data_IF_132017630970
#
_entry.id   IF_132017630970
#
_cell.length_a   1.000
_cell.length_b   1.000
_cell.length_c   1.000
_cell.angle_alpha   90.00
_cell.angle_beta   90.00
_cell.angle_gamma   90.00
#
_symmetry.space_group_name_H-M   'P 1'
#
loop_
_entity.id
_entity.type
_entity.pdbx_description
1 polymer ?
#
# COMPACT_ATOMS: atom_id res chain seq x y z
N UNK A 1 -3.72 54.24 -40.43
CA UNK A 1 -3.64 55.39 -40.81
C UNK A 1 -4.44 55.70 -39.13
N UNK A 2 -4.06 56.81 -38.36
CA UNK A 2 -4.04 57.91 -37.56
C UNK A 2 -4.03 56.76 -36.11
N UNK A 3 -2.45 57.56 -35.09
CA UNK A 3 -2.00 58.28 -34.59
C UNK A 3 -2.61 58.26 -33.28
N UNK A 4 -2.00 57.85 -32.22
CA UNK A 4 -1.45 59.15 -30.88
C UNK A 4 -1.90 59.19 -30.47
N UNK A 5 -1.56 59.11 -29.12
CA UNK A 5 -1.20 60.63 -27.87
C UNK A 5 -0.87 59.51 -26.80
N UNK A 6 0.51 60.73 -26.17
CA UNK A 6 1.53 60.57 -25.21
C UNK A 6 0.91 61.55 -24.15
N UNK A 7 0.79 61.48 -22.96
CA UNK A 7 0.39 62.50 -21.84
C UNK A 7 1.40 61.82 -20.59
N UNK A 8 2.45 62.59 -20.90
CA UNK A 8 3.61 62.20 -19.80
C UNK A 8 3.17 63.66 -18.52
N UNK A 9 3.52 63.55 -17.32
CA UNK A 9 3.49 64.92 -16.47
C UNK A 9 4.38 63.93 -15.19
N UNK A 10 5.08 65.02 -15.15
CA UNK A 10 6.14 65.10 -13.98
C UNK A 10 6.28 65.97 -13.17
N UNK A 11 6.91 65.48 -11.79
CA UNK A 11 7.76 66.29 -11.08
C UNK A 11 6.76 66.93 -9.83
N UNK A 12 7.16 67.09 -8.81
CA UNK A 12 7.95 68.14 -7.87
C UNK A 12 8.15 67.54 -5.97
N UNK A 13 9.61 67.41 -6.07
CA UNK A 13 10.00 67.56 -4.71
C UNK A 13 10.00 68.48 -3.96
N UNK A 14 9.75 68.00 -2.89
CA UNK A 14 10.18 69.02 -1.72
C UNK A 14 10.19 68.74 -0.07
N UNK A 15 11.69 68.59 -0.23
CA UNK A 15 12.59 68.42 1.45
C UNK A 15 12.52 69.27 2.12
N UNK A 16 11.89 68.54 3.55
CA UNK A 16 12.74 69.62 4.88
C UNK A 16 13.45 68.74 5.52
N UNK A 17 14.50 68.62 6.31
CA UNK A 17 15.47 68.33 7.24
C UNK A 17 15.09 69.36 8.41
N UNK A 18 16.04 69.20 9.44
CA UNK A 18 15.78 68.58 10.97
C UNK A 18 15.50 69.61 11.92
N UNK A 19 15.13 69.60 13.38
CA UNK A 19 15.77 69.91 14.32
C UNK A 19 15.28 68.75 15.34
N UNK A 20 16.13 68.90 16.44
CA UNK A 20 16.45 67.79 17.33
C UNK A 20 15.42 68.22 19.30
N UNK A 21 15.23 67.03 19.62
CA UNK A 21 14.81 67.32 20.85
C UNK A 21 15.01 65.91 22.14
N UNK A 22 15.70 65.32 22.85
CA UNK A 22 15.36 65.14 24.24
C UNK A 22 15.16 63.31 24.27
N UNK A 23 15.75 62.57 25.37
CA UNK A 23 15.28 61.32 25.23
C UNK A 23 13.78 61.41 26.26
N UNK A 24 13.19 60.31 26.41
CA UNK A 24 12.57 59.67 27.22
C UNK A 24 12.57 58.39 27.29
N UNK A 25 13.20 57.46 28.63
CA UNK A 25 12.92 56.51 28.78
C UNK A 25 11.55 55.60 29.06
N UNK A 26 11.29 54.80 28.51
CA UNK A 26 10.29 53.89 28.61
C UNK A 26 10.60 52.59 28.20
N UNK A 27 10.48 51.32 29.31
CA UNK A 27 10.83 49.97 29.03
C UNK A 27 9.10 49.91 29.25
N UNK A 28 9.08 48.89 27.74
CA UNK A 28 7.80 48.44 27.63
C UNK A 28 8.24 46.45 27.35
N UNK A 29 8.16 46.01 28.23
CA UNK A 29 8.37 44.53 27.94
C UNK A 29 6.84 44.35 26.71
N UNK A 30 7.89 44.57 25.77
CA UNK A 30 6.61 43.25 24.24
C UNK A 30 6.48 42.07 24.67
N UNK A 31 5.49 41.41 24.56
CA UNK A 31 5.05 39.87 24.68
C UNK A 31 6.49 38.78 23.99
N UNK A 32 7.03 38.28 24.50
CA UNK A 32 8.16 36.91 24.43
C UNK A 32 7.44 36.28 23.09
N UNK A 33 7.15 36.58 21.63
CA UNK A 33 7.16 36.16 21.15
C UNK A 33 7.69 34.90 20.79
N UNK A 34 7.40 33.90 21.31
CA UNK A 34 8.00 32.36 21.38
C UNK A 34 7.27 31.93 20.57
N UNK A 35 8.10 31.93 19.27
CA UNK A 35 7.42 30.83 18.16
C UNK A 35 7.83 29.57 18.64
N UNK A 36 6.84 28.99 18.73
CA UNK A 36 7.38 27.38 19.10
C UNK A 36 7.54 26.54 18.14
N UNK A 37 8.92 26.56 18.28
CA UNK A 37 9.36 25.42 17.24
C UNK A 37 8.58 23.75 17.23
N UNK A 38 7.51 23.94 16.24
CA UNK A 38 6.84 22.55 16.37
C UNK A 38 7.76 21.77 15.99
N UNK A 39 7.83 20.86 16.99
CA UNK A 39 8.27 19.78 17.33
C UNK A 39 8.27 18.96 16.05
N UNK A 40 8.89 18.95 14.99
CA UNK A 40 8.91 17.49 13.64
C UNK A 40 8.46 16.46 14.26
N UNK A 41 7.30 16.13 14.21
CA UNK A 41 6.26 14.47 14.93
C UNK A 41 7.61 13.71 14.21
N UNK A 42 8.20 13.10 14.77
CA UNK A 42 9.31 11.45 14.35
C UNK A 42 8.22 10.30 13.96
N UNK A 43 8.25 10.10 12.51
CA UNK A 43 7.73 9.46 11.89
C UNK A 43 7.96 8.13 12.46
N UNK A 44 6.49 7.27 12.98
CA UNK A 44 7.01 6.27 13.98
C UNK A 44 6.08 5.05 13.27
N UNK A 45 6.40 3.53 13.75
CA UNK A 45 6.13 2.68 13.22
C UNK A 45 5.31 1.85 14.37
N UNK A 46 4.29 1.45 14.43
CA UNK A 46 3.66 0.49 15.59
C UNK A 46 3.46 -0.69 15.94
N UNK A 47 3.07 -1.19 16.25
CA UNK A 47 3.40 -3.21 16.44
C UNK A 47 2.71 -3.54 15.23
N UNK A 48 1.96 -3.07 14.72
CA UNK A 48 1.33 -3.52 13.76
C UNK A 48 1.72 -3.01 12.18
N UNK A 49 2.78 -2.57 12.46
CA UNK A 49 3.67 -1.96 11.47
C UNK A 49 3.19 -0.87 10.46
N UNK A 50 1.64 -0.33 11.17
CA UNK A 50 1.48 0.93 10.47
C UNK A 50 2.53 2.21 10.61
N UNK A 51 2.69 2.73 9.71
CA UNK A 51 3.39 4.45 9.79
C UNK A 51 2.81 5.15 10.42
N UNK A 52 3.60 6.19 10.91
CA UNK A 52 2.64 7.19 11.41
C UNK A 52 2.12 8.14 10.54
N UNK A 53 3.10 8.29 9.65
CA UNK A 53 3.10 9.52 8.40
C UNK A 53 3.23 8.62 7.11
N UNK A 54 2.72 9.02 5.98
CA UNK A 54 2.85 8.44 5.13
C UNK A 54 2.43 7.44 4.86
N UNK A 55 3.06 6.48 3.54
CA UNK A 55 3.12 5.09 3.67
C UNK A 55 4.18 4.47 3.27
N UNK A 56 4.13 2.80 3.45
CA UNK A 56 5.16 2.06 2.98
C UNK A 56 4.93 2.43 1.08
N UNK A 57 6.02 2.09 0.83
CA UNK A 57 6.36 1.70 -0.98
C UNK A 57 6.81 0.41 -0.91
N UNK A 58 6.10 -0.36 -1.72
CA UNK A 58 6.05 -2.05 -1.77
C UNK A 58 6.41 -2.21 -3.28
N UNK A 59 7.14 -3.70 -3.85
CA UNK A 59 7.09 -4.19 -5.13
C UNK A 59 6.91 -5.76 -4.58
N UNK A 60 5.95 -6.75 -5.88
CA UNK A 60 5.83 -7.48 -5.62
C UNK A 60 6.71 -7.88 -7.39
N UNK A 61 8.30 -8.12 -7.85
CA UNK A 61 9.04 -7.65 -8.75
C UNK A 61 8.76 -9.06 -9.77
N UNK A 62 8.76 -8.50 -11.04
CA UNK A 62 9.30 -9.41 -12.03
C UNK A 62 8.33 -10.80 -12.41
N UNK A 63 7.18 -10.87 -11.41
CA UNK A 63 6.04 -11.76 -11.47
C UNK A 63 5.91 -12.67 -12.51
N UNK A 64 5.94 -13.49 -12.56
CA UNK A 64 6.01 -14.93 -13.97
C UNK A 64 7.57 -14.42 -14.52
N UNK A 65 8.20 -14.29 -14.29
CA UNK A 65 9.30 -14.14 -15.29
C UNK A 65 10.38 -15.43 -15.05
N UNK A 66 10.05 -15.57 -14.16
CA UNK A 66 11.10 -17.06 -13.34
C UNK A 66 12.35 -16.54 -13.18
N UNK A 67 12.59 -15.42 -12.28
CA UNK A 67 13.56 -14.73 -11.72
C UNK A 67 13.23 -14.84 -10.53
N UNK A 68 14.97 -15.05 -9.71
CA UNK A 68 14.78 -15.43 -8.17
C UNK A 68 14.55 -13.91 -7.66
N UNK A 69 13.80 -13.93 -6.69
CA UNK A 69 13.32 -12.59 -6.08
C UNK A 69 14.45 -11.84 -5.52
N UNK A 70 15.02 -12.67 -4.92
CA UNK A 70 16.44 -11.40 -4.71
C UNK A 70 17.10 -10.11 -6.07
N UNK A 71 17.18 -10.85 -6.66
CA UNK A 71 18.04 -10.77 -7.93
C UNK A 71 16.62 -9.62 -8.54
N UNK A 72 15.43 -9.93 -8.83
CA UNK A 72 14.28 -9.26 -9.24
C UNK A 72 14.09 -8.11 -8.59
N UNK A 73 14.17 -7.90 -6.99
CA UNK A 73 14.15 -6.98 -6.22
C UNK A 73 15.24 -5.30 -6.18
N UNK A 74 16.14 -6.32 -6.60
CA UNK A 74 17.75 -5.36 -6.68
C UNK A 74 17.50 -4.99 -7.78
N UNK A 75 16.94 -5.44 -8.95
CA UNK A 75 16.84 -4.81 -10.35
C UNK A 75 15.82 -3.61 -10.21
N UNK A 76 14.41 -4.10 -9.27
CA UNK A 76 13.28 -2.96 -9.52
C UNK A 76 13.91 -1.65 -8.70
N UNK A 77 14.79 -2.22 -7.64
CA UNK A 77 15.18 -0.75 -6.84
C UNK A 77 16.05 0.06 -7.53
N UNK A 78 17.41 -1.02 -8.43
CA UNK A 78 17.46 0.46 -9.01
C UNK A 78 17.35 1.25 -10.13
N UNK A 79 15.93 0.66 -10.66
CA UNK A 79 15.47 1.13 -11.91
C UNK A 79 14.63 2.50 -11.40
N UNK A 80 13.90 2.32 -9.60
CA UNK A 80 13.74 3.09 -9.14
C UNK A 80 13.90 4.43 -8.57
N UNK A 81 15.26 3.69 -8.67
CA UNK A 81 16.27 4.74 -7.32
C UNK A 81 15.88 5.17 -6.11
N UNK A 82 15.51 3.70 -5.56
CA UNK A 82 15.44 3.42 -4.25
C UNK A 82 14.89 2.38 -3.63
N UNK A 83 15.40 2.09 -3.11
CA UNK A 83 14.74 0.58 -2.08
C UNK A 83 13.27 0.61 -1.40
N UNK A 84 12.67 -0.41 -1.89
CA UNK A 84 11.18 -1.05 -1.77
C UNK A 84 11.13 -1.21 0.25
N UNK A 85 10.31 -0.65 0.53
CA UNK A 85 9.46 -1.00 2.20
C UNK A 85 9.36 -2.13 2.09
N UNK A 86 8.88 -2.81 1.26
CA UNK A 86 7.92 -4.33 0.90
C UNK A 86 8.38 -4.85 -0.15
N UNK A 87 8.59 -6.03 0.23
CA UNK A 87 9.17 -6.84 -0.60
C UNK A 87 7.33 -8.46 -0.77
N UNK A 88 6.74 -8.04 -1.75
CA UNK A 88 6.38 -9.29 -1.29
C UNK A 88 6.20 -10.38 -2.53
N UNK A 89 5.78 -11.53 -1.72
CA UNK A 89 6.06 -12.70 -2.42
C UNK A 89 5.43 -14.17 -2.23
N UNK A 90 4.91 -14.83 -2.51
CA UNK A 90 4.00 -15.89 -2.98
C UNK A 90 4.60 -17.14 -2.10
N UNK A 91 3.62 -18.06 -1.77
CA UNK A 91 3.48 -19.47 -1.62
C UNK A 91 2.68 -20.55 -1.15
N UNK A 92 2.41 -21.36 -1.09
CA UNK A 92 1.69 -22.28 -1.32
C UNK A 92 1.68 -23.68 -0.53
N UNK A 93 0.92 -24.52 -0.15
CA UNK A 93 0.84 -25.48 0.48
C UNK A 93 1.57 -25.67 1.32
N UNK A 94 3.02 -26.67 2.11
CA UNK A 94 3.92 -26.89 2.24
C UNK A 94 4.72 -26.20 2.06
N UNK A 95 4.93 -25.40 1.45
CA UNK A 95 6.46 -24.29 1.33
C UNK A 95 6.87 -23.78 2.61
N UNK A 96 8.20 -23.85 2.87
CA UNK A 96 8.55 -23.54 3.94
C UNK A 96 9.10 -21.80 3.89
N UNK A 97 8.53 -20.32 4.67
CA UNK A 97 8.80 -18.94 4.36
C UNK A 97 9.16 -18.77 5.75
N UNK A 98 9.97 -17.17 6.01
CA UNK A 98 10.45 -17.09 4.58
C UNK A 98 11.71 -17.90 4.04
N UNK A 99 11.82 -17.63 2.57
CA UNK A 99 13.23 -18.90 1.96
C UNK A 99 14.32 -17.72 2.55
N UNK A 100 15.60 -18.61 2.13
CA UNK A 100 17.12 -18.48 2.56
C UNK A 100 17.30 -16.50 2.19
N UNK A 101 16.70 -16.87 0.45
CA UNK A 101 16.81 -15.15 0.04
C UNK A 101 15.58 -14.40 0.49
N UNK A 102 14.97 -14.25 0.78
CA UNK A 102 13.95 -13.09 1.32
C UNK A 102 14.13 -13.32 2.70
N UNK A 103 14.60 -13.94 3.69
CA UNK A 103 15.54 -13.64 5.00
C UNK A 103 16.72 -12.63 4.79
N UNK A 104 17.36 -12.76 3.83
CA UNK A 104 18.45 -12.23 3.47
C UNK A 104 18.04 -10.57 2.60
N UNK A 105 17.13 -10.70 1.89
CA UNK A 105 16.21 -9.44 1.71
C UNK A 105 16.05 -8.49 3.17
N UNK A 106 15.34 -9.06 3.43
CA UNK A 106 14.76 -8.56 4.92
C UNK A 106 16.07 -7.85 5.85
N UNK A 107 17.21 -8.57 5.58
CA UNK A 107 17.99 -8.24 6.80
C UNK A 107 18.54 -6.63 6.26
N UNK A 108 18.22 -6.36 4.70
CA UNK A 108 18.48 -5.10 4.20
C UNK A 108 17.20 -4.32 4.34
N UNK A 109 16.91 -4.30 5.63
CA UNK A 109 15.68 -3.40 6.26
C UNK A 109 14.71 -3.25 5.06
N UNK A 110 14.20 -4.60 4.60
CA UNK A 110 12.37 -4.45 4.20
C UNK A 110 11.66 -5.62 4.89
N UNK A 111 10.34 -4.94 4.96
CA UNK A 111 9.70 -6.04 5.58
C UNK A 111 9.08 -6.84 4.27
N UNK A 112 8.67 -8.16 4.81
CA UNK A 112 8.05 -9.23 3.79
C UNK A 112 6.75 -9.38 4.01
N UNK A 113 5.81 -9.24 2.62
CA UNK A 113 4.60 -9.08 2.37
C UNK A 113 4.79 -10.84 1.93
N UNK A 114 3.80 -11.87 2.49
CA UNK A 114 4.14 -12.97 2.75
C UNK A 114 2.47 -13.30 2.20
N UNK A 115 2.12 -13.81 0.75
CA UNK A 115 0.82 -14.38 0.37
C UNK A 115 0.95 -15.88 0.47
N UNK A 116 0.37 -16.91 1.21
CA UNK A 116 0.30 -17.73 1.58
C UNK A 116 -1.17 -18.40 1.40
N UNK A 117 -1.32 -19.79 0.32
CA UNK A 117 -2.36 -20.54 -0.06
C UNK A 117 -1.94 -21.48 0.88
N UNK A 118 -2.65 -21.92 1.82
CA UNK A 118 -2.39 -23.43 2.47
C UNK A 118 -3.42 -24.71 1.70
N UNK A 119 -4.35 -23.91 0.96
CA UNK A 119 -5.71 -24.69 0.85
C UNK A 119 -5.20 -25.47 -0.70
N UNK A 120 -4.41 -25.47 -1.33
CA UNK A 120 -4.19 -26.44 -2.76
C UNK A 120 -4.45 -27.49 -2.73
N UNK A 121 -4.48 -28.39 -1.84
CA UNK A 121 -4.64 -29.99 -1.90
C UNK A 121 -5.77 -29.80 -0.56
N UNK A 122 -6.23 -29.36 -0.32
CA UNK A 122 -7.62 -29.37 0.75
C UNK A 122 -8.52 -27.85 0.53
N UNK A 123 -9.73 -28.36 0.92
CA UNK A 123 -10.68 -27.10 0.65
C UNK A 123 -10.53 -26.54 2.09
N UNK A 124 -10.87 -25.45 2.16
CA UNK A 124 -11.11 -24.20 3.18
C UNK A 124 -11.89 -25.15 4.65
N UNK A 125 -13.02 -25.37 4.22
CA UNK A 125 -13.56 -26.33 4.90
C UNK A 125 -12.70 -27.50 5.41
N UNK A 126 -11.51 -27.57 4.74
CA UNK A 126 -10.93 -29.62 5.32
C UNK A 126 -9.91 -28.52 6.07
N UNK A 127 -9.18 -27.34 5.59
CA UNK A 127 -7.93 -26.92 6.46
C UNK A 127 -8.89 -26.60 7.96
N UNK A 128 -9.83 -26.03 7.98
CA UNK A 128 -10.44 -25.34 8.88
C UNK A 128 -10.90 -26.79 10.23
N UNK A 129 -10.81 -27.82 9.39
CA UNK A 129 -11.14 -29.22 10.60
C UNK A 129 -9.57 -29.76 10.83
N UNK A 130 -8.39 -28.68 10.39
CA UNK A 130 -7.70 -29.40 10.75
C UNK A 130 -6.53 -30.63 9.55
N UNK A 131 -7.33 -30.66 8.60
CA UNK A 131 -6.20 -31.81 7.61
C UNK A 131 -4.88 -31.26 7.90
N UNK A 132 -4.58 -29.75 7.63
CA UNK A 132 -3.06 -29.49 7.21
C UNK A 132 -2.38 -29.17 8.57
N UNK A 133 -2.52 -29.63 9.46
CA UNK A 133 -2.40 -28.84 11.15
C UNK A 133 -1.09 -29.09 11.40
N UNK A 134 -0.46 -30.09 10.37
CA UNK A 134 0.81 -30.62 10.57
C UNK A 134 1.88 -29.54 9.98
N UNK A 135 1.43 -29.42 8.95
CA UNK A 135 2.12 -28.11 7.76
C UNK A 135 2.18 -27.14 8.26
N UNK A 136 0.71 -26.57 9.43
CA UNK A 136 0.95 -25.09 9.73
C UNK A 136 1.90 -25.52 11.24
N UNK A 137 1.93 -26.32 12.06
CA UNK A 137 3.14 -26.64 12.98
C UNK A 137 4.55 -26.61 12.49
N UNK A 138 4.91 -27.51 11.75
CA UNK A 138 6.19 -27.33 10.88
C UNK A 138 6.53 -25.95 10.64
N UNK A 139 5.50 -24.91 10.24
CA UNK A 139 5.88 -23.78 8.80
C UNK A 139 5.84 -22.93 10.55
N UNK A 140 5.54 -22.82 11.52
CA UNK A 140 5.10 -22.31 12.70
C UNK A 140 7.14 -22.18 13.32
N UNK A 141 6.73 -23.65 13.61
CA UNK A 141 7.95 -24.02 14.19
C UNK A 141 9.89 -23.34 13.43
N UNK A 142 9.54 -23.48 12.08
CA UNK A 142 10.41 -22.75 11.45
C UNK A 142 10.63 -21.62 11.11
N UNK A 143 9.33 -20.45 11.23
CA UNK A 143 9.26 -18.77 11.59
C UNK A 143 9.89 -18.60 12.56
N UNK A 144 9.29 -19.71 13.63
CA UNK A 144 10.18 -19.07 15.41
C UNK A 144 11.45 -19.09 15.41
N UNK A 145 12.19 -20.44 14.67
CA UNK A 145 13.91 -20.48 14.90
C UNK A 145 14.14 -19.36 13.38
N UNK A 146 13.77 -19.49 12.77
CA UNK A 146 14.72 -18.68 11.34
C UNK A 146 14.14 -17.01 11.50
N UNK A 147 13.07 -16.61 11.42
CA UNK A 147 12.61 -15.23 11.62
C UNK A 147 12.40 -14.56 12.71
N UNK A 148 12.74 -14.11 13.51
CA UNK A 148 11.86 -13.21 14.57
C UNK A 148 11.77 -11.78 14.36
N UNK A 149 11.81 -11.48 13.41
CA UNK A 149 11.23 -10.17 12.92
C UNK A 149 9.87 -10.34 12.37
N UNK A 150 9.13 -8.75 12.39
CA UNK A 150 8.07 -8.83 11.87
C UNK A 150 7.86 -8.64 10.44
N UNK A 151 6.65 -9.35 9.90
CA UNK A 151 6.33 -9.07 8.42
C UNK A 151 4.71 -9.49 8.14
N UNK A 152 4.31 -9.25 7.12
CA UNK A 152 3.21 -9.19 6.92
C UNK A 152 2.65 -10.83 6.42
N UNK A 153 1.56 -11.31 6.82
CA UNK A 153 1.24 -12.48 6.08
C UNK A 153 -0.56 -12.22 5.50
N UNK A 154 -0.82 -12.62 4.03
CA UNK A 154 -1.62 -12.77 3.90
C UNK A 154 -2.20 -14.33 3.63
N UNK A 155 -2.97 -14.71 4.29
CA UNK A 155 -3.73 -16.22 3.94
C UNK A 155 -4.79 -16.25 2.76
N UNK A 156 -4.46 -17.26 1.67
CA UNK A 156 -5.22 -16.76 0.81
C UNK A 156 -5.68 -15.70 0.14
N UNK A 157 -4.98 -15.22 -0.47
CA UNK A 157 -5.51 -13.45 -1.25
C UNK A 157 -6.49 -13.54 -1.76
N UNK A 158 -7.49 -12.81 -2.27
CA UNK A 158 -8.62 -12.96 -3.30
C UNK A 158 -9.35 -13.96 -3.42
N UNK A 159 -9.89 -14.26 -2.19
CA UNK A 159 -10.98 -15.49 -2.10
C UNK A 159 -11.92 -15.49 -2.93
N UNK A 160 -12.38 -14.04 -3.30
CA UNK A 160 -13.82 -14.10 -4.02
C UNK A 160 -13.42 -15.06 -5.38
N UNK A 161 -12.09 -15.11 -5.86
CA UNK A 161 -11.96 -15.92 -7.27
C UNK A 161 -12.65 -17.65 -6.67
N UNK A 162 -12.13 -18.05 -5.34
CA UNK A 162 -12.51 -19.65 -5.45
C UNK A 162 -13.76 -19.46 -4.30
N UNK A 163 -14.88 -18.60 -4.46
CA UNK A 163 -15.90 -18.89 -3.49
C UNK A 163 -16.51 -20.09 -4.55
N UNK A 164 -16.90 -20.85 -3.81
CA UNK A 164 -18.45 -21.98 -4.04
C UNK A 164 -19.20 -22.47 -3.66
N UNK A 165 -20.61 -22.59 -3.86
CA UNK A 165 -21.40 -23.12 -2.81
C UNK A 165 -21.39 -23.97 -2.60
N UNK A 166 -20.48 -24.86 -2.47
CA UNK A 166 -20.11 -26.44 -2.99
C UNK A 166 -19.14 -26.51 -2.76
N UNK A 167 -18.51 -27.61 -1.81
CA UNK A 167 -17.15 -28.45 -1.88
C UNK A 167 -16.33 -27.93 -1.16
N UNK A 168 -17.10 -27.45 0.50
CA UNK A 168 -16.03 -26.67 0.94
C UNK A 168 -15.25 -25.31 0.64
N UNK A 169 -16.00 -24.79 0.37
CA UNK A 169 -15.31 -23.20 -0.55
C UNK A 169 -16.61 -22.07 -0.59
N UNK A 170 -17.54 -22.22 0.86
CA UNK A 170 -18.15 -20.80 0.97
C UNK A 170 -17.55 -19.49 1.46
N UNK A 171 -18.03 -19.18 1.71
CA UNK A 171 -17.35 -17.72 2.73
C UNK A 171 -17.24 -18.05 3.80
N UNK A 172 -18.16 -18.81 4.48
CA UNK A 172 -17.95 -18.85 5.50
C UNK A 172 -17.12 -20.21 6.19
N UNK A 173 -16.28 -20.97 5.33
CA UNK A 173 -15.51 -22.11 5.04
C UNK A 173 -14.33 -20.77 5.03
N UNK A 174 -14.14 -20.20 3.70
CA UNK A 174 -13.20 -18.79 4.38
C UNK A 174 -12.24 -18.71 5.74
N UNK A 175 -13.52 -17.60 5.97
CA UNK A 175 -13.58 -17.56 7.40
C UNK A 175 -13.15 -18.31 8.17
N UNK A 176 -13.80 -20.02 8.53
CA UNK A 176 -13.54 -20.93 9.43
C UNK A 176 -11.56 -21.16 8.93
N UNK A 177 -11.24 -21.35 7.73
CA UNK A 177 -10.20 -21.84 7.37
C UNK A 177 -9.45 -20.53 7.71
N UNK A 178 -9.30 -19.38 7.86
CA UNK A 178 -8.57 -17.93 8.01
C UNK A 178 -8.52 -17.99 9.74
N UNK A 179 -9.16 -17.86 10.22
CA UNK A 179 -9.44 -18.15 11.40
C UNK A 179 -8.66 -18.89 12.09
N UNK A 180 -8.98 -20.43 11.34
CA UNK A 180 -8.07 -21.85 12.43
C UNK A 180 -6.59 -21.51 12.01
N UNK A 181 -6.38 -21.21 11.00
CA UNK A 181 -4.75 -20.89 11.00
C UNK A 181 -4.43 -19.92 11.41
N UNK A 182 -4.75 -18.32 11.52
CA UNK A 182 -4.31 -17.33 12.49
C UNK A 182 -4.18 -18.01 14.03
N UNK A 183 -5.29 -18.90 14.28
CA UNK A 183 -5.09 -19.12 15.71
C UNK A 183 -4.16 -20.44 15.78
N UNK A 184 -3.67 -20.96 15.03
CA UNK A 184 -2.62 -22.03 15.26
C UNK A 184 -1.81 -21.32 14.80
N UNK A 185 -1.14 -20.44 14.28
CA UNK A 185 0.24 -19.97 14.04
C UNK A 185 0.08 -19.53 15.46
N UNK A 186 -0.21 -18.29 15.72
CA UNK A 186 -0.24 -18.05 17.06
C UNK A 186 -0.13 -19.23 18.66
N UNK A 187 -0.76 -19.84 18.51
CA UNK A 187 -1.30 -20.85 19.03
C UNK A 187 0.54 -21.64 19.62
N UNK A 188 0.92 -21.85 18.51
CA UNK A 188 2.88 -22.36 18.11
C UNK A 188 3.67 -21.22 18.35
N UNK A 189 3.15 -20.02 18.70
CA UNK A 189 4.11 -18.63 19.03
C UNK A 189 4.70 -18.18 18.26
N UNK A 190 3.96 -17.75 17.08
CA UNK A 190 3.95 -16.68 15.68
C UNK A 190 3.56 -15.55 16.18
N UNK A 191 4.35 -15.02 17.41
CA UNK A 191 3.48 -13.70 17.10
C UNK A 191 3.69 -12.08 16.14
N UNK A 192 5.08 -13.15 15.64
CA UNK A 192 5.79 -11.38 15.13
C UNK A 192 4.99 -11.57 13.32
N UNK A 193 3.67 -12.18 12.60
CA UNK A 193 3.05 -12.08 11.74
C UNK A 193 2.28 -11.18 11.59
N UNK A 194 2.13 -10.16 10.75
CA UNK A 194 0.70 -8.89 11.10
C UNK A 194 -0.04 -9.50 9.85
N UNK A 195 -1.45 -9.80 10.59
CA UNK A 195 -2.28 -10.48 9.24
C UNK A 195 -2.99 -9.53 8.65
N UNK A 196 -3.23 -9.70 6.90
CA UNK A 196 -3.86 -8.87 5.70
C UNK A 196 -4.77 -9.88 5.21
N UNK A 197 -6.00 -9.93 5.68
CA UNK A 197 -7.34 -9.77 4.75
C UNK A 197 -7.39 -9.10 3.39
N UNK A 198 -7.13 -9.61 2.37
CA UNK A 198 -6.80 -9.06 1.19
C UNK A 198 -7.96 -9.11 -0.14
N UNK A 199 -8.88 -8.31 -0.52
CA UNK A 199 -9.73 -8.82 -1.54
C UNK A 199 -9.45 -8.52 -2.66
N UNK A 200 -10.06 -8.94 -3.52
CA UNK A 200 -9.61 -8.36 -5.11
C UNK A 200 -9.86 -7.45 -5.40
N UNK A 201 -10.53 -6.35 -4.92
CA UNK A 201 -10.82 -4.84 -5.47
C UNK A 201 -11.71 -5.13 -6.98
N UNK A 202 -12.35 -5.67 -6.87
CA UNK A 202 -13.35 -5.88 -8.02
C UNK A 202 -14.76 -6.07 -7.88
N UNK A 203 -15.29 -5.47 -8.82
CA UNK A 203 -16.54 -4.41 -8.15
C UNK A 203 -17.77 -5.27 -8.12
N UNK A 204 -17.65 -6.51 -9.19
CA UNK A 204 -18.65 -7.05 -9.54
C UNK A 204 -18.46 -8.51 -8.29
N UNK A 205 -17.14 -8.58 -7.69
CA UNK A 205 -17.98 -9.46 -6.18
C UNK A 205 -18.32 -8.71 -5.36
N UNK A 206 -18.18 -7.51 -5.40
CA UNK A 206 -18.52 -6.51 -4.00
C UNK A 206 -20.22 -6.82 -4.31
N UNK A 207 -20.89 -7.04 -5.59
CA UNK A 207 -22.56 -7.30 -5.48
C UNK A 207 -22.80 -8.87 -4.94
N UNK A 208 -21.98 -9.45 -4.68
CA UNK A 208 -22.39 -11.02 -4.53
C UNK A 208 -22.96 -11.07 -2.81
N UNK A 209 -23.87 -11.50 -2.91
CA UNK A 209 -24.72 -11.79 -1.45
C UNK A 209 -24.03 -12.45 -0.21
N UNK A 210 -22.35 -13.26 -0.77
CA UNK A 210 -21.73 -13.81 0.25
C UNK A 210 -20.73 -12.60 0.47
N UNK A 211 -20.49 -11.54 0.01
CA UNK A 211 -19.24 -10.67 -0.09
C UNK A 211 -18.92 -10.35 1.22
N UNK A 212 -20.10 -9.38 1.98
CA UNK A 212 -19.41 -9.27 3.17
C UNK A 212 -19.65 -10.23 4.55
N UNK A 213 -19.67 -11.37 4.03
CA UNK A 213 -19.41 -12.48 5.12
C UNK A 213 -17.98 -13.28 4.87
N UNK A 214 -17.01 -12.88 3.84
CA UNK A 214 -15.40 -13.08 3.69
C UNK A 214 -15.02 -12.36 4.87
N UNK A 215 -15.30 -11.28 5.79
CA UNK A 215 -14.27 -11.12 6.43
C UNK A 215 -14.13 -11.57 8.25
N UNK A 216 -13.19 -12.39 8.18
CA UNK A 216 -12.34 -13.26 9.17
C UNK A 216 -12.72 -12.70 10.83
N UNK A 217 -12.67 -11.49 10.98
CA UNK A 217 -13.14 -10.74 12.12
C UNK A 217 -11.83 -9.92 13.04
N UNK A 218 -12.76 -9.02 13.93
CA UNK A 218 -10.83 -8.17 14.05
C UNK A 218 -9.94 -8.82 14.97
N UNK A 219 -9.99 -9.81 15.68
CA UNK A 219 -9.08 -10.60 16.50
C UNK A 219 -8.12 -10.76 15.30
N UNK A 220 -8.44 -11.01 14.17
CA UNK A 220 -7.43 -12.27 13.31
C UNK A 220 -7.28 -11.22 12.03
N UNK A 221 -7.56 -10.07 12.57
CA UNK A 221 -7.25 -9.01 11.01
C UNK A 221 -6.73 -7.68 11.08
N UNK A 222 -5.57 -7.29 11.30
CA UNK A 222 -4.90 -6.50 11.51
C UNK A 222 -5.16 -5.36 10.47
N UNK A 223 -4.58 -5.78 9.09
CA UNK A 223 -4.90 -4.70 8.15
C UNK A 223 -6.17 -5.78 7.19
N UNK A 224 -6.43 -4.38 6.40
CA UNK A 224 -7.78 -4.77 4.75
C UNK A 224 -6.53 -4.43 3.87
N UNK A 225 -6.30 -5.60 3.15
CA UNK A 225 -5.58 -5.54 1.63
C UNK A 225 -6.80 -5.22 0.76
N UNK A 226 -6.11 -4.65 -0.60
CA UNK A 226 -6.94 -5.14 -1.85
C UNK A 226 -6.07 -5.12 -2.85
N UNK A 227 -6.37 -5.55 -4.16
CA UNK A 227 -5.51 -5.52 -5.34
C UNK A 227 -6.16 -5.45 -6.52
N UNK A 228 -6.52 -3.54 -6.56
CA UNK A 228 -7.13 -3.04 -7.96
C UNK A 228 -5.99 -2.59 -8.81
N UNK A 229 -6.18 -3.28 -10.06
CA UNK A 229 -5.78 -2.65 -11.17
C UNK A 229 -6.04 -1.58 -12.21
N UNK A 230 -5.74 -0.88 -12.85
CA UNK A 230 -5.79 -0.04 -13.46
C UNK A 230 -6.59 -0.43 -15.22
N UNK A 231 -7.75 -0.97 -15.12
CA UNK A 231 -8.16 -1.28 -16.33
C UNK A 231 -8.95 -0.11 -17.00
N UNK A 232 -9.67 -0.23 -17.74
CA UNK A 232 -10.01 0.51 -19.38
C UNK A 232 -11.09 1.59 -18.69
N UNK A 233 -11.58 1.66 -17.28
CA UNK A 233 -12.16 2.43 -16.33
C UNK A 233 -11.48 3.49 -15.40
N UNK A 234 -10.55 2.95 -15.29
CA UNK A 234 -9.79 3.56 -14.50
C UNK A 234 -8.63 4.78 -15.21
N UNK A 235 -9.44 6.18 -14.08
CA UNK A 235 -8.32 6.81 -14.92
C UNK A 235 -7.16 7.67 -14.42
N UNK A 236 -7.29 7.54 -13.03
CA UNK A 236 -6.96 8.09 -11.87
C UNK A 236 -6.20 7.13 -10.41
N UNK A 237 -5.80 7.91 -9.07
CA UNK A 237 -5.40 7.03 -8.26
C UNK A 237 -6.95 6.71 -7.63
N UNK A 238 -7.68 8.26 -7.41
CA UNK A 238 -9.05 8.01 -6.94
C UNK A 238 -9.94 7.08 -7.23
N UNK A 239 -10.05 7.47 -8.54
CA UNK A 239 -10.93 6.48 -9.41
C UNK A 239 -10.28 4.38 -9.61
N UNK A 240 -9.10 3.95 -9.47
CA UNK A 240 -8.83 3.03 -9.01
C UNK A 240 -8.83 2.69 -7.51
N UNK A 241 -9.03 3.28 -6.39
CA UNK A 241 -9.11 3.04 -5.07
C UNK A 241 -10.86 2.48 -4.24
N UNK A 242 -11.57 3.29 -5.43
CA UNK A 242 -12.73 3.63 -5.56
C UNK A 242 -13.57 2.83 -6.59
N UNK A 243 -13.40 2.01 -7.09
CA UNK A 243 -14.14 1.18 -8.01
C UNK A 243 -15.31 1.26 -8.07
N UNK A 244 -16.17 1.78 -8.99
CA UNK A 244 -17.74 1.30 -9.14
C UNK A 244 -18.11 0.75 -10.42
N UNK A 245 -19.37 0.70 -10.39
CA UNK A 245 -20.35 -0.13 -11.23
C UNK A 245 -21.46 0.19 -11.96
N UNK A 246 -22.02 0.95 -13.16
CA UNK A 246 -23.27 2.18 -13.50
C UNK A 246 -24.35 0.76 -13.15
N UNK A 247 -24.16 0.00 -13.26
CA UNK A 247 -25.08 -1.80 -12.79
C UNK A 247 -25.57 -2.08 -11.22
N UNK A 248 -24.92 -1.64 -10.35
CA UNK A 248 -24.74 -1.21 -8.97
C UNK A 248 -24.24 0.34 -8.68
N UNK A 249 -25.62 1.70 -8.57
CA UNK A 249 -24.66 2.53 -8.02
C UNK A 249 -24.99 3.06 -6.73
N UNK A 250 -25.22 1.92 -5.70
CA UNK A 250 -25.81 1.75 -4.59
C UNK A 250 -24.16 1.16 -4.09
N UNK A 251 -23.37 1.17 -4.80
CA UNK A 251 -22.23 0.36 -4.36
C UNK A 251 -20.77 1.79 -4.39
N UNK A 252 -20.40 2.09 -3.03
CA UNK A 252 -19.68 3.84 -2.89
C UNK A 252 -18.30 3.24 -3.00
N UNK A 253 -17.64 2.21 -3.99
CA UNK A 253 -16.33 1.96 -3.88
C UNK A 253 -15.81 1.45 -2.72
N UNK A 254 -14.52 0.88 -2.88
CA UNK A 254 -13.96 -0.14 -2.11
C UNK A 254 -13.26 0.88 -1.06
N UNK A 255 -12.40 2.06 -1.35
CA UNK A 255 -12.46 2.63 0.16
C UNK A 255 -12.60 3.28 0.87
N UNK A 256 -14.49 3.79 0.29
CA UNK A 256 -15.38 4.27 1.01
C UNK A 256 -15.70 2.77 1.49
N UNK A 257 -16.01 1.85 1.39
CA UNK A 257 -16.43 0.93 2.00
C UNK A 257 -15.64 0.14 2.88
N UNK A 258 -14.51 0.25 2.84
CA UNK A 258 -13.08 0.12 4.13
C UNK A 258 -13.65 0.81 5.35
N UNK A 259 -13.57 2.40 4.93
CA UNK A 259 -13.72 3.42 6.08
C UNK A 259 -14.99 2.92 6.67
N UNK A 260 -16.11 2.66 6.13
CA UNK A 260 -17.58 2.55 6.74
C UNK A 260 -17.88 1.29 7.70
N UNK A 261 -16.63 0.18 6.73
CA UNK A 261 -16.92 -0.85 7.75
C UNK A 261 -15.93 -1.24 7.98
N UNK A 262 -14.48 -0.88 8.21
CA UNK A 262 -13.54 -0.79 9.07
C UNK A 262 -12.65 0.37 9.73
N UNK A 263 -13.42 0.99 9.95
CA UNK A 263 -13.06 2.41 10.39
C UNK A 263 -11.60 2.90 10.97
N UNK A 264 -11.16 1.77 11.71
CA UNK A 264 -10.12 1.82 12.49
C UNK A 264 -8.60 1.20 12.38
N UNK A 265 -8.94 -0.02 10.42
CA UNK A 265 -7.75 -0.97 9.82
C UNK A 265 -7.07 0.27 9.08
N UNK A 266 -6.09 -0.32 8.88
CA UNK A 266 -5.05 0.33 7.87
C UNK A 266 -5.67 -0.87 6.60
N UNK A 267 -4.70 0.53 5.56
CA UNK A 267 -5.52 -0.22 3.72
C UNK A 267 -4.44 -0.46 3.35
N UNK A 268 -4.32 -1.32 2.71
CA UNK A 268 -3.07 -2.03 2.16
C UNK A 268 -3.47 -1.86 0.57
N UNK A 269 -3.30 -1.43 -0.16
CA UNK A 269 -2.99 -1.61 -1.86
C UNK A 269 -1.69 -3.48 -1.83
N UNK A 270 -2.12 -4.15 -1.43
CA UNK A 270 -1.55 -5.68 -1.73
C UNK A 270 -1.07 -5.79 -2.95
N UNK A 271 -1.76 -6.01 -4.05
CA UNK A 271 -1.35 -5.30 -5.19
C UNK A 271 -2.03 -4.47 -5.88
N UNK A 272 -1.13 -3.92 -6.97
CA UNK A 272 -1.83 -2.51 -7.51
C UNK A 272 -1.06 -2.69 -8.25
N UNK A 273 -1.83 -1.98 -9.73
CA UNK A 273 -1.28 -2.09 -11.09
C UNK A 273 -1.59 -1.18 -12.16
N UNK A 274 -1.02 -0.48 -13.39
CA UNK A 274 -1.67 0.12 -14.35
C UNK A 274 -1.05 -0.60 -15.30
N UNK A 275 -2.24 -1.71 -16.25
CA UNK A 275 -1.81 -1.88 -17.23
C UNK A 275 -1.40 -1.02 -18.69
N UNK A 276 -0.47 -1.80 -19.58
CA UNK A 276 0.23 -1.10 -20.64
C UNK A 276 -0.65 -0.98 -21.78
N UNK A 277 -1.14 0.39 -22.00
CA UNK A 277 -2.07 0.67 -23.25
C UNK A 277 -1.60 1.34 -24.39
N UNK A 278 -1.22 -0.04 -25.20
CA UNK A 278 -0.68 1.01 -26.30
C UNK A 278 -1.00 2.07 -27.23
N UNK A 279 -2.43 1.85 -27.24
CA UNK A 279 -3.45 2.97 -27.93
C UNK A 279 -2.87 4.35 -27.17
N UNK A 280 -2.94 4.55 -25.87
CA UNK A 280 -2.77 5.51 -24.58
C UNK A 280 -1.21 5.25 -24.33
N UNK A 281 -0.17 5.82 -24.89
CA UNK A 281 1.27 5.07 -24.15
C UNK A 281 1.50 6.66 -22.84
N UNK A 282 0.62 7.45 -22.91
CA UNK A 282 0.96 8.26 -21.68
C UNK A 282 -0.56 8.17 -20.69
N UNK A 283 -1.21 6.98 -20.18
CA UNK A 283 -1.81 6.83 -19.85
C UNK A 283 -1.14 6.32 -18.31
N UNK A 284 0.26 5.30 -18.32
CA UNK A 284 0.37 4.88 -17.55
C UNK A 284 1.23 5.79 -16.83
N UNK A 285 2.24 6.92 -17.08
CA UNK A 285 2.81 7.89 -16.68
C UNK A 285 1.97 8.82 -16.11
N UNK A 286 0.60 9.68 -16.47
CA UNK A 286 -0.13 10.02 -15.84
C UNK A 286 -0.93 9.21 -14.58
N UNK A 287 -0.62 8.61 -14.88
CA UNK A 287 -1.79 7.12 -13.76
C UNK A 287 -0.76 7.64 -12.44
N UNK A 288 0.82 7.03 -12.84
CA UNK A 288 1.51 7.17 -11.86
C UNK A 288 1.59 8.76 -11.16
N UNK A 289 1.90 9.71 -12.15
CA UNK A 289 1.33 11.23 -11.59
C UNK A 289 -0.10 11.41 -10.62
N UNK A 290 -0.84 11.08 -11.16
CA UNK A 290 -1.94 11.29 -10.03
C UNK A 290 -1.81 10.11 -8.92
N UNK A 291 -1.60 9.30 -8.70
CA UNK A 291 -1.06 8.92 -7.52
C UNK A 291 -0.45 9.58 -6.11
N UNK A 292 0.58 10.34 -6.89
CA UNK A 292 1.51 11.07 -6.66
C UNK A 292 0.60 12.68 -5.99
N UNK A 293 0.01 12.82 -6.52
CA UNK A 293 -1.05 14.17 -6.52
C UNK A 293 -2.49 13.98 -5.44
N UNK A 294 -2.80 12.54 -5.95
CA UNK A 294 -3.82 12.08 -4.73
C UNK A 294 -3.88 11.77 -3.41
N UNK A 295 -2.42 10.56 -3.41
CA UNK A 295 -2.23 9.43 -2.31
C UNK A 295 -2.87 10.71 -0.84
N UNK A 296 -2.50 11.86 -0.58
CA UNK A 296 -3.18 12.26 0.66
C UNK A 296 -4.47 12.73 0.88
N UNK A 297 -5.53 12.26 0.04
CA UNK A 297 -6.78 12.34 0.20
C UNK A 297 -7.34 10.95 0.67
N UNK A 298 -6.11 10.06 0.69
CA UNK A 298 -6.81 8.67 1.17
C UNK A 298 -5.72 8.02 2.12
N UNK A 299 -5.80 9.07 3.40
CA UNK A 299 -5.09 9.06 4.67
C UNK A 299 -5.39 7.14 5.52
N UNK A 300 -5.84 6.66 4.89
CA UNK A 300 -6.37 5.16 5.61
C UNK A 300 -5.39 4.38 4.85
N UNK A 301 -4.76 4.69 3.52
CA UNK A 301 -4.11 3.69 3.07
C UNK A 301 -2.45 3.88 3.40
N UNK A 302 -2.15 2.77 3.95
CA UNK A 302 -0.30 2.83 4.86
C UNK A 302 0.39 2.32 3.71
N UNK A 303 0.06 1.27 2.91
CA UNK A 303 1.23 0.52 1.90
C UNK A 303 0.59 0.76 0.29
N UNK A 304 1.40 0.74 -0.40
CA UNK A 304 1.51 0.07 -1.86
C UNK A 304 2.59 -0.82 -2.21
N UNK A 305 1.67 -1.49 -2.44
CA UNK A 305 2.68 -2.76 -3.15
C UNK A 305 2.25 -3.33 -5.18
N UNK A 306 3.51 -2.54 -5.16
CA UNK A 306 2.99 -2.42 -6.81
C UNK A 306 3.40 -4.19 -7.77
N UNK A 307 2.76 -4.56 -8.16
CA UNK A 307 2.43 -5.45 -9.26
C UNK A 307 3.39 -5.31 -10.43
N UNK A 308 4.70 -5.90 -10.51
CA UNK A 308 5.39 -5.69 -11.82
C UNK A 308 5.50 -6.95 -12.65
N UNK A 309 4.95 -7.06 -13.37
CA UNK A 309 4.89 -8.29 -14.41
C UNK A 309 4.50 -7.85 -16.24
N UNK A 310 5.83 -8.67 -16.74
CA UNK A 310 5.13 -8.50 -18.40
C UNK A 310 3.92 -9.45 -18.61
N UNK A 311 2.89 -10.55 -17.75
CA UNK A 311 2.26 -11.52 -18.00
C UNK A 311 1.22 -11.26 -16.59
N UNK A 312 0.70 -10.43 -16.02
CA UNK A 312 -0.45 -10.43 -15.12
C UNK A 312 -1.63 -10.57 -16.00
N UNK A 313 -2.83 -11.25 -15.35
CA UNK A 313 -3.27 -11.92 -15.80
C UNK A 313 -4.55 -11.55 -16.97
N UNK A 314 -4.35 -9.64 -16.94
CA UNK A 314 -4.69 -9.10 -18.03
C UNK A 314 -3.55 -8.42 -18.88
N UNK A 315 -2.60 -8.81 -18.76
CA UNK A 315 -2.10 -8.24 -19.71
C UNK A 315 -0.11 -7.45 -19.26
N UNK A 316 0.45 -5.94 -19.52
CA UNK A 316 1.70 -6.37 -18.70
C UNK A 316 1.53 -4.83 -17.95
N UNK A 317 2.17 -5.36 -16.34
CA UNK A 317 1.92 -4.44 -15.59
C UNK A 317 3.39 -3.62 -14.92
N UNK A 318 4.40 -4.26 -15.96
CA UNK A 318 6.12 -3.53 -15.55
C UNK A 318 5.80 -2.45 -15.59
N UNK A 319 5.98 -1.42 -14.30
CA UNK A 319 6.47 -0.08 -14.29
C UNK A 319 6.88 0.40 -15.90
N UNK A 320 8.26 -0.35 -15.91
CA UNK A 320 9.72 0.42 -16.90
C UNK A 320 9.21 0.31 -18.31
N UNK A 321 7.95 -0.54 -18.40
CA UNK A 321 7.74 -0.99 -20.01
C UNK A 321 8.12 0.09 -21.22
N UNK A 322 7.92 1.13 -20.21
CA UNK A 322 8.20 2.58 -21.29
C UNK A 322 9.37 3.38 -20.72
N UNK A 323 10.12 3.97 -21.15
CA UNK A 323 10.86 5.37 -20.28
C UNK A 323 10.14 6.08 -19.95
N UNK A 324 9.22 6.53 -20.14
CA UNK A 324 8.28 7.94 -19.74
C UNK A 324 7.28 7.16 -18.23
N UNK A 325 6.97 5.67 -18.45
CA UNK A 325 6.37 5.21 -17.33
C UNK A 325 6.76 4.79 -15.96
N UNK A 326 8.79 4.22 -16.40
CA UNK A 326 10.04 3.99 -15.49
C UNK A 326 10.07 5.34 -14.86
N UNK A 327 10.49 6.85 -15.69
CA UNK A 327 10.78 8.23 -15.00
C UNK A 327 9.10 8.79 -13.93
N UNK A 328 8.36 8.03 -14.49
CA UNK A 328 6.94 8.81 -13.60
C UNK A 328 6.89 7.71 -12.32
N UNK A 329 7.12 6.38 -12.56
CA UNK A 329 6.99 5.60 -10.98
C UNK A 329 8.03 5.74 -9.99
N UNK A 330 9.77 6.32 -11.07
CA UNK A 330 10.60 6.25 -10.22
C UNK A 330 10.83 7.28 -8.96
N UNK A 331 9.82 8.85 -10.21
CA UNK A 331 9.16 10.11 -9.29
C UNK A 331 7.97 9.94 -8.35
N UNK A 332 7.44 8.78 -8.29
CA UNK A 332 6.23 8.54 -7.27
C UNK A 332 7.14 7.65 -6.19
N UNK A 333 7.65 7.29 -6.60
CA UNK A 333 8.46 6.18 -5.33
C UNK A 333 9.30 7.33 -4.89
N UNK A 334 9.96 8.02 -5.17
CA UNK A 334 10.67 8.86 -4.50
C UNK A 334 10.44 10.55 -3.37
N UNK A 335 8.74 10.20 -4.10
CA UNK A 335 8.26 10.77 -2.93
C UNK A 335 8.20 11.15 -1.82
N UNK A 336 7.78 12.56 -1.26
CA UNK A 336 7.79 12.75 0.14
C UNK A 336 6.65 11.49 1.18
N UNK A 337 5.51 11.31 0.52
CA UNK A 337 5.01 10.53 1.40
C UNK A 337 5.16 8.92 1.32
N UNK A 338 6.23 8.69 0.94
CA UNK A 338 6.62 6.90 1.20
C UNK A 338 8.52 7.26 1.51
N UNK A 339 8.67 8.46 1.70
CA UNK A 339 10.12 8.15 2.27
C UNK A 339 10.34 9.09 3.56
N UNK A 340 9.27 9.87 4.24
CA UNK A 340 9.44 9.78 5.65
C UNK A 340 9.63 8.99 6.81
N UNK A 341 9.35 7.76 6.58
CA UNK A 341 9.16 6.56 7.77
C UNK A 341 10.39 5.40 7.06
N UNK A 342 10.87 4.70 7.95
CA UNK A 342 11.61 3.73 8.04
C UNK A 342 11.55 2.42 8.28
N UNK A 343 11.55 1.28 7.66
CA UNK A 343 11.57 0.17 8.37
C UNK A 343 12.59 0.03 9.36
N UNK A 344 11.46 -0.30 10.58
CA UNK A 344 12.34 -0.64 11.53
C UNK A 344 13.40 -1.44 11.74
N UNK A 345 14.66 -1.25 12.32
CA UNK A 345 15.60 -2.19 12.38
C UNK A 345 15.21 -3.84 13.20
N UNK A 346 15.86 -4.90 12.96
CA UNK A 346 14.99 -6.13 13.99
C UNK A 346 16.04 -6.29 15.21
#
# INVERSE_FOLDING_TARGET
MRRTALIGLAVLLAGCSPAPGAPVAGARTGPDNRIGTREAMSCTVTAKLIPTCGAWWGIAPEIFTGRRVDEATLRAERRMGRRADIVHVYHRDGELFPTPAERELAKGRRLLLINWKPSMTASWAEVASGAVDHRIDVLAAYIKRTFPGRFFLTIHHEPENDVRLDGGYSAEDYVAMYRHVVTRLRGRGVTNAVTVMTYMGAPNWATKPWFDKLYPGDDVVDWIGLDPYADERVHDFASLVNKTRPDHPQWPGFYRWIQSRFPGKPIMLSEWGAFERPAMPQFKPQFFASVARQINDFPQIKALVYFDSPAAPRGDTRFDATSAADRAFSSLAGGPYFSGTQVPTR
#
